data_IF_944988032019
#
_entry.id   IF_944988032019
#
_cell.length_a   1.000
_cell.length_b   1.000
_cell.length_c   1.000
_cell.angle_alpha   90.00
_cell.angle_beta   90.00
_cell.angle_gamma   90.00
#
_symmetry.space_group_name_H-M   'P 1'
#
loop_
_entity.id
_entity.type
_entity.pdbx_description
1 polymer ?
#
# COMPACT_ATOMS: atom_id res chain seq x y z
N UNK A 1 11.40 10.66 18.05
CA UNK A 1 10.16 10.30 17.40
C UNK A 1 10.42 9.24 16.74
N UNK A 2 9.18 8.44 16.89
CA UNK A 2 9.21 7.39 15.83
C UNK A 2 9.26 7.54 14.49
N UNK A 3 9.89 7.23 14.01
CA UNK A 3 9.92 7.62 12.25
C UNK A 3 8.29 6.93 11.84
N UNK A 4 7.67 7.72 10.94
CA UNK A 4 6.16 6.71 10.31
C UNK A 4 6.93 6.08 9.18
N UNK A 5 6.43 5.03 8.83
CA UNK A 5 6.71 3.80 7.69
C UNK A 5 6.07 4.21 6.18
N UNK A 6 6.66 4.72 5.31
CA UNK A 6 5.92 4.68 4.24
C UNK A 6 6.06 3.48 3.41
N UNK A 7 4.85 3.66 2.49
CA UNK A 7 4.18 2.49 1.21
C UNK A 7 5.89 2.65 0.53
N UNK A 8 6.55 2.65 0.41
CA UNK A 8 7.94 2.70 -0.42
C UNK A 8 9.00 1.84 0.55
N UNK A 9 8.93 2.48 2.22
CA UNK A 9 9.49 1.50 2.94
C UNK A 9 9.27 -0.43 2.69
N UNK A 10 7.39 -0.40 2.78
CA UNK A 10 6.99 -1.30 2.92
C UNK A 10 7.01 -2.56 1.75
N UNK A 11 6.93 -1.94 0.44
CA UNK A 11 6.90 -2.78 -0.84
C UNK A 11 7.71 -3.74 -0.86
N UNK A 12 8.91 -3.42 -0.99
CA UNK A 12 10.08 -4.23 -1.01
C UNK A 12 9.95 -5.39 -0.21
N UNK A 13 9.03 -5.76 0.46
CA UNK A 13 9.16 -6.64 1.87
C UNK A 13 8.11 -7.61 1.16
N UNK A 14 7.09 -7.12 0.41
CA UNK A 14 5.78 -8.02 0.10
C UNK A 14 5.74 -7.99 -1.70
N UNK A 15 6.79 -7.71 -1.98
CA UNK A 15 6.87 -7.80 -3.32
C UNK A 15 6.25 -9.04 -4.13
N UNK A 16 6.34 -10.31 -3.17
CA UNK A 16 6.08 -11.97 -3.70
C UNK A 16 4.35 -11.87 -3.71
N UNK A 17 3.65 -10.70 -3.03
CA UNK A 17 2.26 -10.77 -2.53
C UNK A 17 1.52 -9.79 -3.78
N UNK A 18 0.43 -10.28 -4.55
CA UNK A 18 -0.59 -8.57 -5.14
C UNK A 18 -0.40 -8.20 -3.51
N UNK A 19 -0.50 -6.35 -4.01
CA UNK A 19 -0.88 -5.43 -3.39
C UNK A 19 -1.94 -4.69 -3.20
N UNK A 20 -2.89 -4.69 -2.60
CA UNK A 20 -4.13 -3.86 -1.87
C UNK A 20 -3.68 -2.58 -1.64
N UNK A 21 -3.54 -1.52 -2.18
CA UNK A 21 -3.82 -0.12 -1.31
C UNK A 21 -4.58 0.31 -0.42
N UNK A 22 -4.88 0.49 0.25
CA UNK A 22 -6.53 0.79 0.98
C UNK A 22 -6.23 2.34 1.44
N UNK A 23 -6.97 3.52 1.24
CA UNK A 23 -7.14 4.48 2.32
C UNK A 23 -8.17 4.20 3.13
N UNK A 24 -7.46 4.59 4.25
CA UNK A 24 -8.68 4.77 5.83
C UNK A 24 -8.61 3.30 5.75
N UNK A 25 -10.09 2.31 6.20
CA UNK A 25 -10.73 1.37 6.12
C UNK A 25 -11.13 0.38 4.67
N UNK A 26 -11.30 1.37 3.59
CA UNK A 26 -12.37 1.14 2.88
C UNK A 26 -12.39 1.47 1.59
N UNK A 27 -11.34 2.33 1.13
CA UNK A 27 -11.08 3.16 -0.11
C UNK A 27 -9.82 2.52 -0.57
N UNK A 28 -9.86 1.61 -1.57
CA UNK A 28 -9.21 1.07 -2.52
C UNK A 28 -8.43 2.07 -3.26
N UNK A 29 -7.64 2.28 -3.49
CA UNK A 29 -6.50 3.34 -4.13
C UNK A 29 -6.05 1.96 -4.99
N UNK A 30 -5.54 1.30 -5.26
CA UNK A 30 -4.98 0.33 -6.47
C UNK A 30 -5.19 -1.56 -5.75
N UNK A 31 -4.94 -2.24 -6.77
CA UNK A 31 -4.27 -3.57 -6.48
C UNK A 31 -2.98 -3.56 -7.51
N UNK A 32 -1.90 -3.71 -7.46
CA UNK A 32 -0.66 -3.91 -7.71
C UNK A 32 -0.25 -6.14 -7.67
N UNK A 33 -0.26 -6.01 -8.77
CA UNK A 33 0.08 -7.66 -8.91
C UNK A 33 1.63 -7.68 -9.07
N UNK A 34 1.96 -8.44 -7.99
CA UNK A 34 3.55 -8.81 -7.72
C UNK A 34 4.31 -8.78 -8.73
N UNK A 35 4.54 -8.79 -10.25
CA UNK A 35 5.13 -8.75 -11.07
C UNK A 35 5.48 -7.22 -11.41
N UNK A 36 4.52 -6.29 -10.95
CA UNK A 36 4.44 -5.10 -11.39
C UNK A 36 4.48 -3.82 -10.65
N UNK A 37 4.95 -4.49 -9.04
CA UNK A 37 5.20 -3.15 -7.84
C UNK A 37 5.74 -2.47 -8.00
N UNK A 38 7.36 -2.49 -9.07
CA UNK A 38 8.36 -2.09 -8.70
C UNK A 38 8.13 -0.27 -9.24
N UNK A 39 7.36 0.01 -10.29
CA UNK A 39 7.81 1.05 -10.94
C UNK A 39 6.09 1.72 -11.47
N UNK A 40 5.07 1.25 -11.01
CA UNK A 40 3.90 2.18 -11.48
C UNK A 40 2.80 2.77 -10.25
N UNK A 41 3.82 3.01 -9.30
CA UNK A 41 3.10 4.18 -8.41
C UNK A 41 3.99 5.65 -8.27
N UNK A 42 2.87 6.61 -7.99
CA UNK A 42 3.75 7.85 -7.87
C UNK A 42 4.40 8.33 -7.02
N UNK A 43 5.11 9.14 -7.05
CA UNK A 43 5.79 9.62 -5.16
C UNK A 43 4.84 9.99 -3.93
N UNK A 44 4.23 10.48 -5.15
CA UNK A 44 2.43 11.35 -3.96
C UNK A 44 2.12 9.72 -2.96
N UNK A 45 1.48 8.58 -3.73
CA UNK A 45 1.37 7.33 -2.69
C UNK A 45 2.53 6.80 -2.29
N UNK A 46 3.73 6.89 -2.93
CA UNK A 46 5.03 6.08 -2.40
C UNK A 46 5.48 6.63 -0.47
N UNK A 47 4.85 7.92 -0.55
CA UNK A 47 5.33 9.06 0.32
C UNK A 47 4.22 8.58 1.60
N UNK A 48 2.89 7.83 1.02
CA UNK A 48 1.93 8.00 1.92
C UNK A 48 1.93 7.19 3.22
N UNK A 49 1.58 7.59 4.05
CA UNK A 49 1.71 7.11 5.65
C UNK A 49 1.31 5.36 5.96
N UNK A 50 2.00 4.33 6.35
CA UNK A 50 1.20 2.93 5.84
C UNK A 50 0.69 3.08 7.74
N UNK A 51 -0.64 2.88 7.80
CA UNK A 51 -0.39 2.62 9.13
C UNK A 51 -1.20 1.49 9.66
N UNK A 52 -1.06 0.06 8.88
CA UNK A 52 -1.55 -1.39 8.83
C UNK A 52 -0.95 -1.86 7.62
N UNK A 53 -0.73 -3.39 8.03
CA UNK A 53 -0.42 -4.36 7.01
C UNK A 53 -0.87 -5.91 7.58
N UNK A 54 -2.30 -6.25 6.57
CA UNK A 54 -2.45 -7.46 6.69
C UNK A 54 -2.77 -8.49 5.34
N UNK A 55 -3.05 -9.63 5.74
CA UNK A 55 -3.11 -10.87 4.78
C UNK A 55 -4.81 -10.52 4.48
N UNK A 56 -5.12 -10.80 3.22
CA UNK A 56 -6.84 -11.21 2.83
C UNK A 56 -7.01 -11.88 3.16
N UNK A 57 -7.66 -12.65 4.01
CA UNK A 57 -8.51 -13.86 3.98
C UNK A 57 -9.21 -14.50 3.05
N UNK A 58 -9.56 -13.62 2.42
CA UNK A 58 -10.47 -14.04 0.95
C UNK A 58 -9.82 -14.51 -0.23
N UNK A 59 -8.69 -14.14 -0.37
CA UNK A 59 -7.78 -14.15 -1.58
C UNK A 59 -6.64 -14.23 -0.92
N UNK A 60 -6.18 -15.38 -2.03
CA UNK A 60 -4.44 -15.94 -1.98
C UNK A 60 -3.60 -14.87 -2.10
N UNK A 61 -2.39 -15.02 -1.49
CA UNK A 61 -1.49 -14.34 -2.04
C UNK A 61 -1.32 -12.37 -1.86
N UNK A 62 -3.36 -12.40 -1.37
CA UNK A 62 -2.70 -10.99 -1.50
C UNK A 62 -2.61 -10.42 -0.01
N UNK A 63 -1.73 -8.80 0.04
CA UNK A 63 -1.41 -8.32 0.79
C UNK A 63 -2.07 -6.89 1.16
N UNK A 64 -3.12 -6.33 2.18
CA UNK A 64 -3.76 -5.01 2.47
C UNK A 64 -2.49 -4.29 2.91
N UNK A 65 -2.32 -3.40 2.38
CA UNK A 65 -1.32 -2.07 2.98
C UNK A 65 -2.54 -1.01 3.06
N UNK A 66 -2.99 -0.54 4.63
CA UNK A 66 -3.92 0.36 4.61
C UNK A 66 -2.83 1.88 4.77
N UNK A 67 -3.01 2.76 4.42
CA UNK A 67 -2.68 4.31 4.05
C UNK A 67 -3.60 5.25 4.79
N UNK A 68 -2.42 6.73 4.89
CA UNK A 68 -3.06 7.66 5.46
C UNK A 68 -1.86 8.69 4.70
N UNK A 69 -2.94 9.95 4.39
CA UNK A 69 -2.15 11.28 3.64
C UNK A 69 -2.47 11.72 2.00
N UNK A 70 -3.35 10.49 1.42
CA UNK A 70 -3.91 11.23 0.41
C UNK A 70 -4.50 12.48 0.95
N UNK A 71 -4.05 13.91 0.56
CA UNK A 71 -5.45 14.66 -0.19
C UNK A 71 -6.09 14.39 -1.53
N UNK A 72 -7.25 14.32 -1.07
CA UNK A 72 -7.62 14.55 -2.72
C UNK A 72 -7.59 16.08 -2.92
N UNK A 73 -6.82 16.56 -4.02
CA UNK A 73 -7.51 18.01 -3.61
C UNK A 73 -9.09 18.44 -4.27
N UNK A 74 -9.75 19.24 -3.64
CA UNK A 74 -10.74 19.84 -3.64
C UNK A 74 -11.10 20.49 -4.62
#
# INVERSE_FOLDING_TARGET
MKRMVKVKDILPLVKWNDVRLVLGEEDEICLLRKEFITETLSDKILEMTVTGIENDEAILDTVNIYVFGYKKED
#
